data_IF_339794920375
#
_entry.id   IF_339794920375
#
_cell.length_a   1.000
_cell.length_b   1.000
_cell.length_c   1.000
_cell.angle_alpha   90.00
_cell.angle_beta   90.00
_cell.angle_gamma   90.00
#
_symmetry.space_group_name_H-M   'P 1'
#
loop_
_entity.id
_entity.type
_entity.pdbx_description
1 polymer ?
#
# COMPACT_ATOMS: atom_id res chain seq x y z
N UNK A 1 15.58 2.82 35.73
CA UNK A 1 15.40 2.52 34.78
C UNK A 1 14.20 2.97 34.30
N UNK A 2 13.87 4.25 33.78
CA UNK A 2 12.51 4.62 33.36
C UNK A 2 12.40 3.65 31.71
N UNK A 3 11.22 2.84 31.60
CA UNK A 3 10.88 2.06 29.89
C UNK A 3 11.02 3.20 29.48
N UNK A 4 11.64 3.35 28.10
CA UNK A 4 11.37 4.10 27.57
C UNK A 4 10.02 3.48 26.75
N UNK A 5 9.05 4.22 26.90
CA UNK A 5 7.78 3.65 26.01
C UNK A 5 8.24 4.07 25.21
N UNK A 6 7.75 3.17 23.37
CA UNK A 6 8.09 3.30 22.22
C UNK A 6 7.05 4.45 21.71
N UNK A 7 7.64 4.84 21.20
CA UNK A 7 6.67 5.90 19.79
C UNK A 7 5.38 5.70 19.80
N UNK A 8 4.62 6.46 19.75
CA UNK A 8 3.27 5.80 19.48
C UNK A 8 3.33 5.80 17.21
N UNK A 9 3.14 4.94 16.71
CA UNK A 9 3.32 4.37 15.47
C UNK A 9 1.95 4.00 14.65
N UNK A 10 1.34 4.70 14.06
CA UNK A 10 0.51 4.00 12.92
C UNK A 10 0.88 3.53 11.59
N UNK A 11 0.56 2.29 11.32
CA UNK A 11 0.76 1.87 9.75
C UNK A 11 -0.49 1.43 9.30
N UNK A 12 -1.11 2.15 8.45
CA UNK A 12 -2.13 1.87 7.40
C UNK A 12 -1.55 1.13 6.10
N UNK A 13 -1.93 0.22 5.93
CA UNK A 13 -2.02 -0.87 5.18
C UNK A 13 -2.67 -1.29 4.19
N UNK A 14 -2.62 -0.98 2.69
CA UNK A 14 -3.40 -0.76 1.77
C UNK A 14 -3.14 -1.60 0.18
N UNK A 15 -4.03 -1.55 -0.91
CA UNK A 15 -3.37 -1.70 -1.89
C UNK A 15 -3.75 -0.53 -2.99
N UNK A 16 -2.95 -0.72 -4.38
CA UNK A 16 -3.33 0.58 -5.38
C UNK A 16 -4.91 0.41 -5.51
N UNK A 17 -5.37 1.69 -5.88
CA UNK A 17 -6.76 1.93 -5.92
C UNK A 17 -8.05 1.62 -4.39
N UNK A 18 -7.40 1.08 -3.47
CA UNK A 18 -8.28 1.07 -2.35
C UNK A 18 -8.84 2.67 -1.81
N UNK A 19 -8.82 3.45 -2.40
CA UNK A 19 -9.34 4.45 -1.68
C UNK A 19 -8.60 5.16 -0.50
N UNK A 20 -7.23 4.14 -0.14
CA UNK A 20 -6.48 4.95 0.78
C UNK A 20 -5.92 6.52 1.04
N UNK A 21 -5.83 7.19 -0.39
CA UNK A 21 -5.91 8.63 -0.55
C UNK A 21 -6.91 9.44 -0.18
N UNK A 22 -8.38 8.92 -0.22
CA UNK A 22 -9.11 9.76 -0.11
C UNK A 22 -9.90 9.17 1.41
N UNK A 23 -9.28 8.21 1.98
CA UNK A 23 -9.44 8.48 3.29
C UNK A 23 -8.06 9.35 3.73
N UNK A 24 -7.11 9.56 3.80
CA UNK A 24 -5.80 10.28 4.14
C UNK A 24 -6.34 11.86 4.20
N UNK A 25 -7.41 12.36 3.00
CA UNK A 25 -8.32 13.10 2.85
C UNK A 25 -9.51 13.50 3.89
N UNK A 26 -10.10 12.62 3.88
CA UNK A 26 -11.47 12.82 5.01
C UNK A 26 -10.23 12.81 6.42
N UNK A 27 -9.39 12.06 6.55
CA UNK A 27 -9.30 12.34 8.11
C UNK A 27 -8.50 13.49 8.29
N UNK A 28 -8.09 14.35 7.28
CA UNK A 28 -6.82 15.09 7.11
C UNK A 28 -5.64 15.37 7.88
N UNK A 29 -5.18 14.14 7.18
CA UNK A 29 -4.01 13.31 8.05
C UNK A 29 -2.71 14.55 8.38
N UNK A 30 -2.64 15.31 6.97
CA UNK A 30 -1.46 16.64 7.30
C UNK A 30 -1.64 17.69 8.19
N UNK A 31 -3.12 17.94 9.00
CA UNK A 31 -3.24 18.57 10.02
C UNK A 31 -3.78 18.40 11.37
N UNK A 32 -3.66 16.80 11.45
CA UNK A 32 -4.29 15.96 12.86
C UNK A 32 -2.81 16.72 13.76
N UNK A 33 -3.29 17.33 14.93
CA UNK A 33 -2.22 17.86 15.53
C UNK A 33 -1.35 16.76 16.17
N UNK A 34 -1.32 15.58 16.48
CA UNK A 34 -0.90 14.66 17.06
C UNK A 34 -0.25 13.77 16.50
N UNK A 35 -0.16 13.68 15.18
CA UNK A 35 0.39 13.04 14.39
C UNK A 35 1.34 13.85 13.03
N UNK A 36 2.40 13.45 12.56
CA UNK A 36 3.30 13.37 11.73
C UNK A 36 3.29 12.19 10.81
N UNK A 37 3.45 13.13 9.17
CA UNK A 37 3.32 11.85 8.03
C UNK A 37 4.03 12.96 7.27
N UNK A 38 4.76 11.69 6.30
CA UNK A 38 5.52 12.79 5.07
C UNK A 38 4.51 13.34 3.67
N UNK A 39 4.96 14.43 2.72
CA UNK A 39 4.48 15.28 1.91
C UNK A 39 4.28 13.87 0.68
N UNK A 40 4.89 12.29 0.67
CA UNK A 40 4.61 11.82 -0.18
C UNK A 40 3.54 10.57 0.11
N UNK A 41 2.29 11.18 0.76
CA UNK A 41 1.21 10.69 1.58
C UNK A 41 1.57 9.40 2.23
N UNK A 42 2.50 9.11 2.96
CA UNK A 42 2.70 8.22 3.93
C UNK A 42 3.50 6.89 3.45
N UNK A 43 4.29 7.28 2.13
CA UNK A 43 4.97 6.17 1.34
C UNK A 43 6.48 6.23 1.88
N UNK A 44 7.37 5.40 2.01
CA UNK A 44 8.47 5.47 2.50
C UNK A 44 9.06 3.89 1.93
N UNK A 45 8.75 2.91 1.28
CA UNK A 45 9.02 1.72 0.72
C UNK A 45 8.83 2.00 -0.61
N UNK A 46 8.22 2.37 -1.45
CA UNK A 46 8.75 2.57 -2.84
C UNK A 46 10.31 3.14 -3.23
N UNK A 47 10.95 3.61 -2.79
CA UNK A 47 12.20 3.63 -2.97
C UNK A 47 13.50 2.02 -3.54
N UNK A 48 12.79 0.97 -2.20
CA UNK A 48 13.09 -0.29 -2.14
C UNK A 48 13.58 -0.75 -3.60
N UNK A 49 12.23 -0.52 -4.57
CA UNK A 49 12.65 -1.25 -5.62
C UNK A 49 13.65 -0.30 -6.68
N UNK A 50 14.09 0.77 -7.16
CA UNK A 50 14.69 1.86 -7.49
C UNK A 50 15.82 0.92 -8.19
N UNK A 51 17.05 0.11 -7.50
CA UNK A 51 17.99 -0.61 -7.97
C UNK A 51 17.56 -1.43 -8.97
N UNK A 52 16.75 -2.36 -9.08
CA UNK A 52 15.66 -3.17 -9.80
C UNK A 52 15.23 -2.37 -11.09
N UNK A 53 14.79 -1.71 -11.16
CA UNK A 53 14.33 -0.58 -12.48
C UNK A 53 15.64 0.13 -12.87
N UNK A 54 16.31 0.82 -12.18
CA UNK A 54 17.53 1.46 -12.84
C UNK A 54 18.66 0.77 -13.57
N UNK A 55 18.86 -0.35 -12.52
CA UNK A 55 19.58 -1.96 -13.50
C UNK A 55 19.05 -2.58 -13.99
N UNK A 56 17.60 -2.51 -14.62
CA UNK A 56 17.23 -3.09 -15.88
C UNK A 56 16.91 -4.55 -15.42
N UNK A 57 16.57 -4.99 -14.37
CA UNK A 57 16.43 -6.50 -13.58
C UNK A 57 14.85 -6.72 -13.38
N UNK A 58 14.30 -5.57 -12.66
CA UNK A 58 13.28 -5.69 -12.31
C UNK A 58 12.01 -6.87 -12.92
N UNK A 59 12.09 -7.63 -14.51
CA UNK A 59 11.73 -7.85 -15.15
C UNK A 59 12.06 -9.35 -15.13
N UNK A 60 13.52 -10.06 -14.45
CA UNK A 60 14.31 -11.09 -14.34
C UNK A 60 13.66 -11.70 -12.91
N UNK A 61 13.69 -13.31 -13.31
CA UNK A 61 13.13 -13.78 -12.38
C UNK A 61 14.35 -13.50 -10.54
N UNK A 62 13.69 -13.59 -10.18
CA UNK A 62 15.03 -13.36 -8.96
C UNK A 62 16.13 -14.32 -8.71
N UNK A 63 15.63 -15.25 -9.05
CA UNK A 63 17.15 -17.13 -9.16
C UNK A 63 18.00 -16.06 -10.20
N UNK A 64 17.50 -14.82 -10.79
CA UNK A 64 18.86 -15.07 -12.16
C UNK A 64 19.39 -13.81 -11.49
N UNK A 65 19.09 -13.19 -10.63
CA UNK A 65 20.04 -11.97 -10.08
C UNK A 65 20.98 -12.32 -9.21
N UNK A 66 22.32 -11.63 -9.32
CA UNK A 66 23.50 -11.70 -9.19
C UNK A 66 23.26 -11.31 -7.70
N UNK A 67 24.25 -12.08 -6.10
CA UNK A 67 24.39 -11.48 -5.12
C UNK A 67 24.43 -10.11 -4.98
N UNK A 68 25.32 -9.39 -5.39
CA UNK A 68 25.19 -7.88 -5.53
C UNK A 68 23.94 -7.41 -6.02
N UNK A 69 23.22 -7.61 -6.75
CA UNK A 69 21.72 -7.21 -6.95
C UNK A 69 21.32 -7.61 -5.59
N UNK A 70 20.81 -8.62 -5.30
CA UNK A 70 20.38 -8.90 -4.16
C UNK A 70 20.73 -7.80 -2.93
N UNK A 71 21.89 -7.76 -2.71
CA UNK A 71 22.38 -6.73 -1.55
C UNK A 71 22.15 -5.56 -2.00
N UNK A 72 21.87 -4.64 -2.92
CA UNK A 72 21.64 -3.59 -3.50
C UNK A 72 19.99 -3.17 -2.97
N UNK A 73 19.16 -4.30 -3.23
CA UNK A 73 18.15 -3.96 -2.85
C UNK A 73 17.68 -4.82 -1.66
N UNK A 74 18.34 -5.54 -0.66
CA UNK A 74 17.99 -5.35 0.73
C UNK A 74 18.88 -3.69 1.77
N UNK A 75 19.87 -3.26 0.42
CA UNK A 75 20.52 -2.25 1.68
C UNK A 75 19.32 -1.23 0.98
N UNK A 76 18.58 -0.79 -0.13
CA UNK A 76 17.50 0.26 -0.50
C UNK A 76 16.64 -0.47 0.70
N UNK A 77 15.82 -1.19 1.05
CA UNK A 77 15.13 -1.60 2.02
C UNK A 77 15.55 -1.17 3.24
N UNK A 78 16.99 -1.44 3.84
CA UNK A 78 17.42 -0.49 4.91
C UNK A 78 17.23 0.86 4.88
N UNK A 79 17.82 1.43 3.48
CA UNK A 79 17.73 2.85 3.55
C UNK A 79 16.03 3.18 3.60
N UNK A 80 15.10 2.81 3.59
CA UNK A 80 13.71 3.11 3.64
C UNK A 80 12.76 3.18 5.12
N UNK A 81 13.93 2.08 5.87
CA UNK A 81 13.62 1.86 7.41
C UNK A 81 13.93 2.86 8.40
N UNK A 82 15.81 3.11 7.79
CA UNK A 82 16.70 4.38 8.20
C UNK A 82 15.92 5.82 8.24
N UNK A 83 15.31 6.28 6.89
CA UNK A 83 14.52 7.33 6.56
C UNK A 83 12.99 7.45 7.19
N UNK A 84 12.44 6.43 7.50
CA UNK A 84 11.20 6.05 8.67
C UNK A 84 11.77 6.37 9.73
N UNK A 85 12.59 5.72 10.42
CA UNK A 85 13.65 6.15 11.80
C UNK A 85 13.47 7.51 12.47
N UNK A 86 14.17 8.23 11.10
CA UNK A 86 14.29 9.59 10.88
C UNK A 86 13.18 10.58 11.04
N UNK A 87 11.94 10.33 10.65
CA UNK A 87 10.95 10.63 10.50
C UNK A 87 9.96 10.42 11.94
N UNK A 88 10.41 9.14 12.95
CA UNK A 88 9.88 8.79 13.74
C UNK A 88 10.62 9.58 14.97
N UNK A 89 11.77 9.77 14.85
CA UNK A 89 12.76 10.41 15.52
C UNK A 89 11.93 11.82 15.91
N UNK A 90 12.02 12.63 14.79
CA UNK A 90 11.38 13.69 14.52
C UNK A 90 9.74 14.03 14.93
N UNK A 91 9.16 13.02 15.16
CA UNK A 91 7.26 13.16 15.73
C UNK A 91 7.57 13.02 17.11
N UNK A 92 8.78 11.85 17.88
CA UNK A 92 9.04 11.89 19.39
C UNK A 92 9.25 13.10 19.46
N UNK A 93 9.91 14.12 18.77
CA UNK A 93 10.96 15.38 18.92
C UNK A 93 9.75 16.77 18.94
N UNK A 94 8.79 16.08 18.62
CA UNK A 94 7.43 16.96 18.30
C UNK A 94 6.01 16.87 19.06
N UNK A 95 6.75 15.87 20.25
CA UNK A 95 5.35 15.21 21.00
C UNK A 95 4.46 14.76 19.98
N UNK A 96 4.60 14.39 19.22
CA UNK A 96 3.51 13.64 17.80
C UNK A 96 3.67 12.21 17.80
N UNK A 97 2.78 11.38 17.32
CA UNK A 97 2.94 10.05 17.00
C UNK A 97 2.67 9.87 15.04
N UNK A 98 4.10 8.99 14.87
CA UNK A 98 3.99 8.60 13.51
C UNK A 98 3.00 8.12 12.94
N UNK A 99 2.74 8.43 11.28
CA UNK A 99 1.51 7.94 11.15
C UNK A 99 2.06 7.61 9.39
N UNK A 100 1.88 6.27 8.72
CA UNK A 100 2.73 5.75 7.46
C UNK A 100 1.14 5.32 6.80
N UNK A 101 1.74 5.39 5.71
CA UNK A 101 0.24 4.25 4.42
C UNK A 101 1.46 3.66 3.28
N UNK A 102 1.80 2.42 3.67
CA UNK A 102 2.24 1.98 2.39
C UNK A 102 1.29 0.49 1.89
N UNK A 103 1.62 0.25 0.32
CA UNK A 103 1.32 -0.95 -0.13
C UNK A 103 1.54 -2.17 0.23
N UNK A 104 0.68 -2.85 0.95
CA UNK A 104 1.32 -4.16 1.36
C UNK A 104 2.55 -4.44 0.77
N UNK A 105 2.17 -4.65 -0.97
CA UNK A 105 3.66 -5.63 -1.42
C UNK A 105 4.68 -4.93 -1.07
N UNK A 106 4.86 -3.25 -1.19
CA UNK A 106 5.66 -2.74 -1.41
C UNK A 106 7.22 -3.20 0.00
N UNK A 107 6.80 -3.67 0.94
CA UNK A 107 7.30 -4.43 2.22
C UNK A 107 7.54 -6.01 2.30
N UNK A 108 7.14 -6.54 1.21
CA UNK A 108 7.05 -7.89 1.67
C UNK A 108 7.85 -8.59 1.35
N UNK A 109 8.75 -9.85 1.33
CA UNK A 109 9.91 -10.33 1.36
C UNK A 109 9.73 -10.87 -0.11
N UNK A 110 11.28 -10.24 -1.47
CA UNK A 110 11.20 -10.37 -2.32
C UNK A 110 11.19 -12.12 -2.95
N UNK A 111 11.78 -12.98 -1.79
CA UNK A 111 11.74 -14.36 -2.38
C UNK A 111 10.31 -14.87 -2.48
N UNK A 112 9.27 -14.34 -1.56
CA UNK A 112 7.92 -14.58 -1.70
C UNK A 112 7.30 -14.98 -3.28
N UNK A 113 7.61 -13.59 -4.25
CA UNK A 113 7.60 -13.78 -5.45
C UNK A 113 7.70 -14.69 -6.33
N UNK A 114 8.93 -15.10 -6.22
CA UNK A 114 9.58 -15.89 -6.55
C UNK A 114 8.77 -17.35 -6.39
N UNK A 115 8.54 -17.35 -4.99
CA UNK A 115 7.35 -18.92 -4.52
C UNK A 115 6.04 -18.76 -5.03
N UNK A 116 5.32 -17.44 -5.60
CA UNK A 116 4.64 -17.19 -6.27
C UNK A 116 4.41 -17.90 -7.86
N UNK A 117 5.47 -17.21 -8.41
CA UNK A 117 5.75 -17.83 -9.22
C UNK A 117 6.15 -18.71 -10.03
N UNK A 118 6.83 -19.38 -9.36
CA UNK A 118 7.53 -20.55 -9.46
C UNK A 118 6.75 -22.06 -8.98
N UNK A 119 5.94 -21.58 -7.83
CA UNK A 119 5.46 -22.73 -7.05
C UNK A 119 6.51 -22.99 -5.96
N UNK A 120 8.01 -23.09 -6.45
CA UNK A 120 9.22 -23.12 -5.35
C UNK A 120 9.42 -22.63 -3.95
N UNK A 121 9.89 -22.87 -3.14
CA UNK A 121 10.04 -21.93 -1.89
C UNK A 121 11.62 -22.35 -1.90
N UNK A 122 12.40 -21.50 -1.55
CA UNK A 122 13.53 -21.25 -1.20
C UNK A 122 14.01 -20.50 -0.16
N UNK A 123 14.06 -21.18 1.19
CA UNK A 123 14.29 -20.27 2.48
C UNK A 123 15.83 -19.35 2.10
N UNK A 124 16.83 -20.26 1.79
CA UNK A 124 18.29 -19.07 1.78
C UNK A 124 18.11 -17.54 1.08
N UNK A 125 17.07 -17.64 0.01
CA UNK A 125 16.41 -16.80 -0.80
C UNK A 125 15.24 -15.51 0.31
N UNK A 126 14.87 -16.15 0.98
CA UNK A 126 14.13 -16.06 2.06
C UNK A 126 14.80 -15.10 3.10
N UNK A 127 15.63 -15.11 3.57
CA UNK A 127 16.75 -15.10 4.47
C UNK A 127 17.65 -13.78 4.29
N UNK A 128 17.87 -13.95 2.56
CA UNK A 128 18.46 -13.09 2.13
C UNK A 128 18.15 -11.77 2.21
N UNK A 129 16.71 -11.54 2.33
CA UNK A 129 16.08 -9.89 2.23
C UNK A 129 15.47 -9.99 3.86
N UNK A 130 15.57 -11.09 4.58
CA UNK A 130 15.33 -10.21 6.30
C UNK A 130 16.21 -9.13 6.36
N UNK A 131 15.59 -8.19 6.88
CA UNK A 131 16.43 -6.59 7.22
C UNK A 131 16.90 -7.35 8.86
N UNK A 132 18.15 -6.87 9.32
CA UNK A 132 18.89 -6.69 10.45
C UNK A 132 18.90 -5.07 10.81
N UNK A 133 17.81 -4.54 11.82
CA UNK A 133 17.48 -3.60 12.13
C UNK A 133 18.01 -3.19 13.50
N UNK A 134 17.73 -2.14 14.35
CA UNK A 134 18.94 -1.64 15.33
C UNK A 134 18.87 -2.52 16.42
N UNK A 135 19.95 -2.33 17.52
CA UNK A 135 19.22 -3.60 18.44
C UNK A 135 18.50 -2.97 19.78
N UNK A 136 18.30 -1.85 19.42
CA UNK A 136 16.53 -1.99 20.02
C UNK A 136 15.33 -2.33 19.91
N UNK A 137 15.45 -3.14 18.78
CA UNK A 137 14.47 -4.06 18.55
C UNK A 137 15.11 -5.34 18.80
N UNK A 138 15.89 -5.95 19.17
CA UNK A 138 16.18 -7.64 20.30
C UNK A 138 15.76 -8.01 20.83
N UNK A 139 15.43 -9.40 21.08
CA UNK A 139 15.13 -10.11 19.53
C UNK A 139 15.33 -10.38 18.28
N UNK A 140 15.67 -9.97 17.30
CA UNK A 140 14.99 -9.98 16.59
C UNK A 140 13.74 -11.40 15.53
N UNK A 141 13.08 -11.37 14.98
CA UNK A 141 12.52 -12.94 15.12
C UNK A 141 11.68 -13.06 13.62
N UNK A 142 11.88 -13.79 12.75
CA UNK A 142 10.54 -13.93 11.71
C UNK A 142 9.85 -14.91 11.58
N UNK A 143 8.83 -14.88 12.72
CA UNK A 143 7.83 -16.00 12.37
C UNK A 143 7.22 -16.41 11.33
N UNK A 144 6.89 -17.99 10.93
CA UNK A 144 6.49 -18.53 10.02
C UNK A 144 5.56 -17.51 8.91
N UNK A 145 4.74 -17.08 9.87
CA UNK A 145 3.43 -16.18 9.41
C UNK A 145 4.36 -14.90 8.64
N UNK A 146 5.83 -14.52 8.97
CA UNK A 146 6.06 -12.95 8.85
C UNK A 146 6.46 -13.08 7.32
N UNK A 147 5.78 -12.87 6.82
CA UNK A 147 6.44 -12.72 4.81
C UNK A 147 7.02 -11.38 4.79
N UNK A 148 7.01 -10.71 5.33
CA UNK A 148 8.10 -9.76 4.94
C UNK A 148 9.00 -9.01 5.20
N UNK A 149 9.98 -8.41 5.04
CA UNK A 149 11.65 -7.87 5.05
C UNK A 149 11.39 -7.32 6.57
N UNK A 150 10.78 -6.89 7.38
CA UNK A 150 10.81 -6.60 8.44
C UNK A 150 10.66 -7.85 9.66
N UNK A 151 11.09 -7.19 10.75
CA UNK A 151 11.15 -8.49 11.76
C UNK A 151 10.23 -8.25 12.82
N UNK A 152 9.86 -9.56 13.59
CA UNK A 152 8.29 -9.22 13.85
C UNK A 152 8.46 -8.00 15.08
N UNK A 153 9.62 -7.79 15.91
CA UNK A 153 9.94 -7.09 17.27
C UNK A 153 9.29 -5.18 16.36
N UNK A 154 9.77 -5.58 15.46
CA UNK A 154 9.81 -4.07 14.73
C UNK A 154 8.23 -3.88 13.86
N UNK A 155 7.77 -5.03 13.72
CA UNK A 155 6.52 -4.64 13.25
C UNK A 155 5.95 -4.27 14.28
N UNK A 156 5.51 -5.38 15.55
CA UNK A 156 4.95 -5.13 16.86
C UNK A 156 4.88 -3.63 17.60
N UNK A 157 5.93 -2.71 16.93
CA UNK A 157 6.54 -1.43 17.51
C UNK A 157 4.97 -0.89 16.55
N UNK A 158 4.38 -1.01 15.46
CA UNK A 158 3.52 -0.41 14.95
C UNK A 158 1.92 -1.03 15.58
N UNK A 159 0.95 0.62 15.60
CA UNK A 159 -0.16 -0.11 15.43
C UNK A 159 -0.81 0.04 13.85
N UNK A 160 -1.07 -1.05 13.92
CA UNK A 160 -1.55 -2.00 12.39
C UNK A 160 -2.85 -1.73 11.82
N UNK A 161 -3.04 -1.14 10.75
CA UNK A 161 -4.18 -0.65 9.98
C UNK A 161 -4.42 -0.65 8.62
N UNK A 162 -5.68 -1.22 8.39
CA UNK A 162 -5.77 -1.85 7.05
C UNK A 162 -7.09 -0.87 6.15
N UNK A 163 -6.70 -0.89 5.16
CA UNK A 163 -8.37 -0.62 4.09
C UNK A 163 -7.99 -1.55 2.72
N UNK A 164 -9.26 -2.04 2.78
CA UNK A 164 -9.49 -2.55 1.67
C UNK A 164 -10.43 -2.16 0.60
N UNK A 165 -10.70 -2.47 -1.05
CA UNK A 165 -11.52 -1.86 -1.14
C UNK A 165 -11.79 -3.55 -2.15
N UNK A 166 -13.51 -3.61 -2.78
CA UNK A 166 -14.12 -4.36 -3.35
C UNK A 166 -13.11 -4.48 -4.57
N UNK A 167 -12.94 -6.27 -5.19
CA UNK A 167 -11.80 -6.29 -6.34
C UNK A 167 -12.61 -5.24 -7.81
N UNK A 168 -13.58 -6.08 -7.98
CA UNK A 168 -13.94 -5.01 -9.18
C UNK A 168 -14.32 -3.82 -9.45
N UNK A 169 -14.02 -2.78 -8.31
CA UNK A 169 -13.87 -2.04 -8.42
C UNK A 169 -12.27 -1.32 -8.37
N UNK A 170 -11.42 -2.19 -7.65
CA UNK A 170 -10.01 -1.35 -7.33
C UNK A 170 -9.48 -2.14 -8.30
N UNK A 171 -9.86 -2.92 -9.45
CA UNK A 171 -8.88 -3.55 -10.31
C UNK A 171 -9.34 -3.04 -11.71
N UNK A 172 -10.31 -2.95 -11.71
CA UNK A 172 -11.03 -1.97 -12.75
C UNK A 172 -10.69 -0.84 -13.04
N UNK A 173 -10.28 -0.28 -11.84
CA UNK A 173 -9.44 1.20 -11.94
C UNK A 173 -8.04 1.38 -11.83
N UNK A 174 -7.30 0.01 -11.70
CA UNK A 174 -6.01 0.25 -11.58
C UNK A 174 -5.74 -0.42 -13.14
N UNK A 175 -6.53 -0.70 -13.75
CA UNK A 175 -6.69 -1.10 -15.25
C UNK A 175 -6.14 0.11 -16.06
N UNK A 176 -7.82 0.55 -15.48
CA UNK A 176 -7.74 1.97 -16.19
C UNK A 176 -6.18 2.85 -16.34
N UNK A 177 -5.54 2.72 -15.31
CA UNK A 177 -5.16 4.13 -14.41
C UNK A 177 -3.14 3.34 -15.32
N UNK A 178 -3.12 2.15 -15.74
CA UNK A 178 -2.38 1.35 -15.94
C UNK A 178 -2.16 1.99 -17.62
N UNK A 179 -3.37 1.86 -18.34
CA UNK A 179 -3.58 2.21 -19.60
C UNK A 179 -3.11 3.22 -20.06
N UNK A 180 -3.79 4.71 -19.11
CA UNK A 180 -3.54 5.64 -19.39
C UNK A 180 -1.48 5.95 -19.28
N UNK A 181 -1.20 5.04 -18.08
CA UNK A 181 0.21 5.16 -17.73
C UNK A 181 0.90 4.66 -18.83
N UNK A 182 0.90 3.79 -19.42
CA UNK A 182 1.51 2.68 -20.84
C UNK A 182 0.86 4.00 -21.96
N UNK A 183 -0.02 4.48 -22.50
CA UNK A 183 -0.10 5.47 -23.39
C UNK A 183 0.25 6.58 -23.40
N UNK A 184 1.18 7.15 -22.32
CA UNK A 184 2.57 8.47 -22.25
C UNK A 184 3.36 7.85 -22.36
N UNK A 185 3.65 6.67 -22.05
CA UNK A 185 5.32 5.89 -22.04
C UNK A 185 5.76 5.45 -21.24
N UNK A 186 4.77 5.93 -19.85
CA UNK A 186 5.71 5.78 -18.43
C UNK A 186 5.42 4.51 -17.77
N UNK A 187 5.50 3.15 -18.70
CA UNK A 187 5.55 1.66 -18.16
C UNK A 187 5.50 1.13 -19.97
N UNK A 188 6.12 -0.28 -19.81
CA UNK A 188 6.49 -1.01 -20.80
C UNK A 188 5.86 -2.23 -21.14
N UNK A 189 5.29 -3.00 -22.14
CA UNK A 189 4.06 -4.17 -22.05
C UNK A 189 4.49 -5.25 -21.37
N UNK A 190 5.75 -5.69 -20.83
CA UNK A 190 6.14 -6.53 -20.30
C UNK A 190 5.82 -6.08 -18.43
N UNK A 191 6.11 -4.44 -18.43
CA UNK A 191 6.21 -4.53 -16.78
C UNK A 191 4.87 -4.31 -16.83
N UNK A 192 3.76 -4.05 -17.60
CA UNK A 192 2.23 -4.03 -17.29
C UNK A 192 1.95 -5.22 -16.57
N UNK A 193 2.46 -6.41 -16.98
CA UNK A 193 2.11 -7.51 -16.66
C UNK A 193 2.37 -8.00 -15.33
N UNK A 194 3.46 -7.64 -14.98
CA UNK A 194 4.10 -7.55 -13.66
C UNK A 194 3.38 -6.84 -12.60
N UNK A 195 3.71 -5.48 -13.02
CA UNK A 195 2.68 -4.54 -12.08
C UNK A 195 1.25 -5.07 -11.72
N UNK A 196 0.78 -5.13 -12.93
CA UNK A 196 -0.90 -6.04 -12.88
C UNK A 196 -0.87 -6.63 -11.69
N UNK A 197 -0.01 -8.05 -12.11
CA UNK A 197 -0.20 -8.94 -11.00
C UNK A 197 0.28 -8.77 -9.61
N UNK A 198 1.57 -7.96 -9.60
CA UNK A 198 1.70 -7.51 -8.26
C UNK A 198 0.71 -6.57 -7.06
N UNK A 199 -0.54 -5.78 -8.09
CA UNK A 199 -0.69 -4.96 -7.69
C UNK A 199 -2.62 -5.63 -7.55
N UNK A 200 -2.81 -6.06 -8.10
CA UNK A 200 -4.35 -6.74 -8.76
C UNK A 200 -5.20 -8.26 -7.66
N UNK A 201 -3.96 -8.13 -6.47
CA UNK A 201 -4.40 -9.30 -5.50
C UNK A 201 -4.81 -8.97 -4.15
N UNK A 202 -5.38 -8.98 -3.14
CA UNK A 202 -5.50 -9.28 -1.89
C UNK A 202 -4.52 -10.05 -0.84
N UNK A 203 -3.81 -10.82 -1.35
CA UNK A 203 -2.91 -12.10 -1.24
C UNK A 203 -1.90 -11.40 -0.20
N UNK A 204 -1.03 -10.49 -0.55
CA UNK A 204 -0.21 -9.65 0.26
C UNK A 204 -1.06 -9.03 1.73
N UNK A 205 -1.96 -8.21 1.59
CA UNK A 205 -2.73 -7.71 2.64
C UNK A 205 -3.44 -8.98 3.81
N UNK A 206 -3.43 -9.76 3.29
CA UNK A 206 -4.03 -10.84 4.16
C UNK A 206 -3.20 -11.47 4.95
N UNK A 207 -1.65 -12.03 4.15
CA UNK A 207 -0.76 -12.42 4.95
C UNK A 207 -0.44 -11.32 6.19
N UNK A 208 -0.27 -10.12 5.89
CA UNK A 208 0.29 -9.04 7.07
C UNK A 208 -0.98 -8.90 7.70
N UNK A 209 -2.03 -9.71 7.14
CA UNK A 209 -3.45 -9.65 8.31
C UNK A 209 -3.65 -10.66 9.24
N UNK A 210 -2.98 -11.96 8.47
CA UNK A 210 -3.24 -13.26 9.13
C UNK A 210 -1.59 -13.34 10.27
N UNK A 211 -0.38 -12.63 9.99
CA UNK A 211 0.81 -12.39 11.16
C UNK A 211 -0.03 -11.69 12.09
N UNK A 212 -0.88 -10.43 11.91
CA UNK A 212 -1.02 -9.78 12.99
C UNK A 212 -2.15 -10.81 14.03
N UNK A 213 -2.57 -11.02 13.47
CA UNK A 213 -3.64 -12.17 14.30
C UNK A 213 -3.09 -13.19 15.25
N UNK A 214 -1.90 -13.64 14.19
CA UNK A 214 -1.20 -14.96 15.09
C UNK A 214 0.13 -13.93 16.34
N UNK A 215 0.15 -12.59 15.90
CA UNK A 215 1.32 -12.09 17.38
C UNK A 215 0.00 -11.57 17.88
N UNK A 216 -1.39 -11.77 18.06
CA UNK A 216 -2.35 -11.58 19.57
C UNK A 216 -2.75 -9.87 19.32
N UNK A 217 -2.96 -9.26 17.90
CA UNK A 217 -3.12 -7.66 17.91
C UNK A 217 -4.26 -7.97 17.24
N UNK A 218 -5.33 -7.23 17.11
CA UNK A 218 -6.25 -6.86 16.10
C UNK A 218 -6.31 -5.89 15.83
N UNK A 219 -5.86 -5.97 14.35
CA UNK A 219 -5.76 -4.51 13.19
C UNK A 219 -6.92 -3.81 13.37
N UNK A 220 -7.04 -2.80 12.83
CA UNK A 220 -8.08 -2.10 12.28
C UNK A 220 -8.24 -2.07 11.06
N UNK A 221 -9.41 -2.45 10.59
CA UNK A 221 -9.54 -2.43 9.60
C UNK A 221 -11.14 -1.73 8.79
N UNK A 222 -10.88 -1.17 7.86
CA UNK A 222 -12.12 -0.12 7.01
C UNK A 222 -11.85 -1.05 5.47
N UNK A 223 -13.29 -0.89 5.18
CA UNK A 223 -13.90 -1.16 3.41
C UNK A 223 -14.14 0.27 3.08
N UNK A 224 -13.44 0.59 2.13
CA UNK A 224 -13.58 1.81 1.39
C UNK A 224 -15.10 2.21 1.02
N UNK A 225 -15.85 1.15 0.62
CA UNK A 225 -17.39 1.28 1.13
C UNK A 225 -18.01 1.81 2.22
N UNK A 226 -17.51 1.54 3.13
CA UNK A 226 -17.84 2.30 4.59
C UNK A 226 -16.88 3.29 4.27
N UNK A 227 -15.93 3.97 3.74
CA UNK A 227 -15.05 5.53 3.43
C UNK A 227 -16.08 6.32 2.74
N UNK A 228 -16.49 5.57 1.67
CA UNK A 228 -17.47 6.54 0.84
C UNK A 228 -18.92 6.85 1.65
N UNK A 229 -19.33 5.89 2.55
CA UNK A 229 -20.76 5.77 2.57
C UNK A 229 -21.38 6.42 3.88
N UNK A 230 -20.47 5.66 5.02
CA UNK A 230 -20.55 5.50 6.62
C UNK A 230 -19.65 6.51 6.99
N UNK A 231 -19.55 7.71 7.66
CA UNK A 231 -18.91 8.45 7.64
C UNK A 231 -18.72 8.44 9.40
N UNK A 232 -19.50 7.20 10.51
CA UNK A 232 -19.36 6.77 11.40
C UNK A 232 -18.48 5.78 11.93
N UNK A 233 -18.20 5.30 10.57
CA UNK A 233 -17.17 3.76 10.82
C UNK A 233 -16.05 4.57 10.24
N UNK A 234 -15.83 5.69 9.49
CA UNK A 234 -14.30 6.31 9.66
C UNK A 234 -14.04 7.04 10.93
N UNK A 235 -15.30 7.44 11.58
CA UNK A 235 -15.16 8.17 12.71
C UNK A 235 -14.36 6.69 14.07
N UNK A 236 -15.50 6.09 13.96
CA UNK A 236 -14.69 4.82 15.08
C UNK A 236 -13.38 4.34 14.40
N UNK A 237 -12.76 4.18 12.93
CA UNK A 237 -11.27 4.70 12.62
C UNK A 237 -10.44 5.61 13.10
N UNK A 238 -10.62 6.50 13.04
CA UNK A 238 -10.07 8.24 13.84
C UNK A 238 -9.87 7.18 15.33
N UNK A 239 -11.24 7.21 15.89
CA UNK A 239 -10.84 7.17 17.40
C UNK A 239 -9.96 5.36 17.58
N UNK A 240 -9.91 4.36 16.91
CA UNK A 240 -9.59 3.27 17.36
C UNK A 240 -7.58 3.58 17.05
N UNK A 241 -7.49 4.44 15.90
CA UNK A 241 -6.28 4.39 15.81
C UNK A 241 -5.27 6.08 16.19
N UNK A 242 -6.41 6.74 17.12
CA UNK A 242 -6.17 7.68 17.60
C UNK A 242 -5.58 9.00 17.09
N UNK A 243 -6.14 8.82 16.09
CA UNK A 243 -6.54 10.20 14.85
C UNK A 243 -7.84 11.12 15.81
N UNK A 244 -7.76 12.74 15.44
CA UNK A 244 -8.51 13.24 16.01
C UNK A 244 -10.11 13.17 14.94
N UNK A 245 -10.80 12.69 15.22
CA UNK A 245 -12.37 12.84 14.29
C UNK A 245 -13.32 14.01 14.20
N UNK A 246 -12.38 15.22 15.11
CA UNK A 246 -12.74 16.43 14.77
C UNK A 246 -12.22 17.10 13.77
N UNK A 247 -10.98 16.48 13.45
CA UNK A 247 -10.31 17.22 12.14
C UNK A 247 -11.06 16.36 11.18
N UNK A 248 -11.89 15.43 10.77
CA UNK A 248 -12.70 15.40 9.92
C UNK A 248 -12.89 16.12 8.80
N UNK A 249 -12.84 15.86 7.32
CA UNK A 249 -13.62 16.68 6.75
C UNK A 249 -14.29 15.50 5.45
N UNK A 250 -15.27 16.25 4.38
CA UNK A 250 -16.10 15.96 3.71
C UNK A 250 -15.54 16.26 2.29
N UNK A 251 -15.37 17.72 2.17
CA UNK A 251 -15.02 18.93 1.22
C UNK A 251 -13.67 19.81 1.82
N UNK A 252 -13.48 19.63 0.65
CA UNK A 252 -12.13 20.37 0.33
C UNK A 252 -11.93 21.47 -0.87
N UNK A 253 -10.69 22.57 -1.05
CA UNK A 253 -10.21 23.09 -2.06
C UNK A 253 -9.91 21.92 -3.13
N UNK A 254 -10.57 22.57 -4.66
CA UNK A 254 -9.68 22.07 -5.51
C UNK A 254 -8.18 21.77 -5.36
N UNK A 255 -7.59 20.71 -4.84
CA UNK A 255 -5.74 21.64 -5.82
C UNK A 255 -5.41 21.43 -6.58
N UNK A 256 -4.61 22.30 -7.24
CA UNK A 256 -3.90 22.08 -8.54
C UNK A 256 -2.93 20.76 -8.12
N UNK A 257 -3.40 19.97 -9.11
CA UNK A 257 -2.85 18.24 -8.97
C UNK A 257 -1.27 18.47 -8.88
N UNK A 258 -0.71 18.72 -7.72
CA UNK A 258 0.75 18.47 -7.24
C UNK A 258 1.79 17.36 -7.69
N UNK A 259 0.67 16.16 -7.78
CA UNK A 259 1.69 14.93 -8.51
C UNK A 259 2.80 14.23 -6.85
N UNK A 260 1.91 14.78 -5.86
CA UNK A 260 2.56 14.19 -4.45
C UNK A 260 1.72 12.97 -4.33
N UNK A 261 3.11 11.60 -3.87
CA UNK A 261 2.81 10.50 -4.15
C UNK A 261 4.26 10.02 -3.77
N UNK A 262 4.06 8.51 -3.92
CA UNK A 262 5.46 7.54 -3.98
C UNK A 262 6.30 8.59 -5.32
N UNK A 263 7.30 8.20 -4.53
CA UNK A 263 8.68 8.75 -5.63
C UNK A 263 9.83 8.19 -5.44
N UNK A 264 10.93 8.30 -6.33
CA UNK A 264 12.45 7.63 -6.25
C UNK A 264 12.85 8.98 -5.95
N UNK A 265 13.92 9.07 -4.58
CA UNK A 265 14.73 10.33 -4.14
C UNK A 265 15.52 11.00 -5.50
N UNK A 266 15.30 10.85 -6.70
CA UNK A 266 16.06 10.70 -8.30
C UNK A 266 15.67 12.12 -8.75
N UNK A 267 16.81 13.09 -8.53
CA UNK A 267 16.64 14.39 -8.87
C UNK A 267 16.49 14.75 -10.59
N UNK A 268 17.26 13.81 -11.03
CA UNK A 268 17.04 13.68 -12.65
C UNK A 268 15.78 14.44 -13.26
N UNK A 269 15.78 15.26 -14.04
CA UNK A 269 14.65 15.99 -14.29
C UNK A 269 13.61 15.26 -14.87
N UNK A 270 13.95 14.34 -15.92
CA UNK A 270 13.18 13.98 -16.69
C UNK A 270 12.21 12.24 -16.04
N UNK A 271 13.46 11.90 -15.08
CA UNK A 271 12.26 10.64 -14.36
C UNK A 271 11.36 11.44 -13.42
N UNK A 272 11.98 12.32 -12.80
CA UNK A 272 10.80 13.35 -12.18
C UNK A 272 9.51 13.83 -12.29
N UNK A 273 9.56 14.03 -13.57
CA UNK A 273 8.37 14.36 -14.09
C UNK A 273 7.75 13.39 -14.55
N UNK A 274 8.09 12.23 -15.26
CA UNK A 274 7.64 10.96 -15.28
C UNK A 274 6.41 10.76 -14.12
N UNK A 275 7.80 10.43 -12.99
CA UNK A 275 6.79 10.10 -11.21
C UNK A 275 6.32 11.29 -11.02
N UNK A 276 5.95 12.09 -11.40
CA UNK A 276 4.66 13.48 -11.03
C UNK A 276 3.59 12.94 -11.87
N UNK A 277 3.72 12.64 -13.40
CA UNK A 277 2.67 12.43 -14.49
C UNK A 277 2.02 11.19 -13.67
N UNK A 278 2.88 9.90 -13.64
CA UNK A 278 2.42 8.62 -13.29
C UNK A 278 1.64 8.96 -11.53
N UNK A 279 1.69 9.77 -10.28
CA UNK A 279 1.12 10.11 -9.63
C UNK A 279 0.19 10.94 -9.43
N UNK A 280 0.02 11.87 -10.55
CA UNK A 280 -1.40 12.40 -10.87
C UNK A 280 -2.33 11.54 -11.39
N UNK A 281 -1.91 10.58 -12.50
CA UNK A 281 -3.16 9.41 -12.77
C UNK A 281 -3.58 8.94 -11.54
N UNK A 282 -2.57 8.07 -10.42
CA UNK A 282 -3.43 7.36 -9.46
C UNK A 282 -3.64 8.18 -8.46
N UNK A 283 -3.88 9.71 -8.75
CA UNK A 283 -4.83 10.24 -7.82
C UNK A 283 -5.74 10.37 -8.13
N UNK A 284 -6.15 11.01 -9.80
CA UNK A 284 -6.63 11.86 -10.69
C UNK A 284 -8.05 12.52 -9.87
N UNK A 285 -8.82 11.16 -9.20
CA UNK A 285 -10.14 11.46 -9.04
C UNK A 285 -10.07 12.20 -7.45
N UNK A 286 -9.47 11.85 -6.69
CA UNK A 286 -9.41 12.76 -5.39
C UNK A 286 -8.94 14.01 -5.34
N UNK A 287 -7.95 14.21 -6.47
CA UNK A 287 -7.34 15.37 -6.59
C UNK A 287 -8.14 16.43 -7.67
N UNK A 288 -8.87 15.76 -8.47
CA UNK A 288 -9.96 16.66 -9.41
C UNK A 288 -11.07 16.63 -8.98
N UNK A 289 -10.96 16.46 -7.24
CA UNK A 289 -12.79 16.63 -6.80
C UNK A 289 -12.45 17.65 -5.73
N UNK A 290 -13.76 18.51 -5.00
CA UNK A 290 -14.13 19.15 -4.18
C UNK A 290 -14.94 18.39 -2.84
N UNK A 291 -14.66 16.66 -3.10
CA UNK A 291 -15.63 16.53 -2.23
C UNK A 291 -15.31 14.50 -2.38
N UNK A 292 -16.86 13.91 -1.53
CA UNK A 292 -16.49 12.36 -2.04
C UNK A 292 -17.20 11.85 -3.16
N UNK A 293 -16.37 11.54 -4.39
CA UNK A 293 -17.37 11.15 -5.66
C UNK A 293 -17.96 9.84 -5.32
N UNK A 294 -19.08 10.01 -5.07
CA UNK A 294 -20.05 8.93 -4.72
C UNK A 294 -20.41 8.02 -5.99
N UNK A 295 -20.37 8.53 -6.94
CA UNK A 295 -20.67 7.84 -8.71
C UNK A 295 -19.91 6.37 -8.41
N UNK A 296 -18.59 6.55 -8.21
CA UNK A 296 -17.57 5.48 -8.40
C UNK A 296 -17.50 4.81 -7.52
N UNK A 297 -18.42 4.46 -6.54
CA UNK A 297 -18.91 3.67 -5.57
C UNK A 297 -20.05 3.22 -5.52
N UNK A 298 -20.72 2.44 -5.86
CA UNK A 298 -22.14 1.89 -6.02
C UNK A 298 -22.21 1.61 -4.61
N UNK A 299 -23.80 1.88 -4.64
CA UNK A 299 -24.55 1.35 -3.18
C UNK A 299 -25.24 0.35 -3.60
N UNK A 300 -24.88 -0.42 -2.60
CA UNK A 300 -25.48 -2.06 -2.70
C UNK A 300 -24.44 -2.94 -3.34
N UNK A 301 -24.78 -4.55 -3.58
CA UNK A 301 -24.10 -5.75 -3.73
C UNK A 301 -23.35 -5.37 -5.44
N UNK A 302 -22.25 -5.71 -5.60
CA UNK A 302 -21.81 -5.43 -6.97
C UNK A 302 -21.74 -6.81 -7.35
N UNK A 303 -22.61 -7.16 -8.79
CA UNK A 303 -22.54 -7.97 -9.32
C UNK A 303 -21.74 -8.12 -10.50
N UNK A 304 -20.69 -8.93 -10.33
CA UNK A 304 -19.36 -9.51 -11.32
C UNK A 304 -19.98 -9.73 -12.68
N UNK A 305 -21.18 -10.15 -13.25
CA UNK A 305 -21.80 -10.53 -14.43
C UNK A 305 -21.78 -8.86 -14.72
N UNK A 306 -22.55 -8.49 -14.68
CA UNK A 306 -22.93 -6.72 -14.93
C UNK A 306 -21.65 -6.03 -14.92
N UNK A 307 -20.35 -6.02 -14.10
CA UNK A 307 -19.54 -5.74 -14.24
C UNK A 307 -18.43 -6.17 -15.76
N UNK A 308 -18.62 -7.16 -15.53
CA UNK A 308 -17.91 -8.14 -16.91
C UNK A 308 -18.41 -7.77 -18.19
N UNK A 309 -19.61 -7.54 -18.31
CA UNK A 309 -20.61 -6.57 -19.36
C UNK A 309 -20.02 -5.53 -20.09
N UNK A 310 -20.14 -4.61 -19.12
CA UNK A 310 -19.59 -3.31 -19.09
C UNK A 310 -17.99 -3.30 -19.32
N UNK A 311 -17.28 -3.83 -18.63
CA UNK A 311 -15.65 -3.85 -19.17
C UNK A 311 -15.62 -4.42 -20.83
N UNK A 312 -16.48 -5.75 -21.08
CA UNK A 312 -16.19 -5.95 -22.55
C UNK A 312 -16.45 -4.75 -23.28
N UNK A 313 -17.93 -3.90 -23.00
CA UNK A 313 -18.05 -3.00 -23.07
C UNK A 313 -16.94 -1.51 -23.92
N UNK A 314 -16.69 -1.33 -22.87
CA UNK A 314 -15.63 -0.62 -22.31
C UNK A 314 -14.09 -0.52 -23.30
N UNK A 315 -13.36 -1.88 -22.73
CA UNK A 315 -12.15 -2.50 -22.26
C UNK A 315 -11.65 -3.78 -23.36
N UNK A 316 -12.84 -4.18 -24.10
CA UNK A 316 -13.16 -5.29 -25.29
C UNK A 316 -12.25 -6.61 -24.32
N UNK A 317 -12.74 -7.56 -24.53
CA UNK A 317 -13.07 -8.79 -24.16
C UNK A 317 -11.74 -9.46 -23.65
N UNK A 318 -10.63 -9.25 -23.82
CA UNK A 318 -9.38 -10.06 -23.51
C UNK A 318 -8.96 -8.93 -22.19
N UNK A 319 -9.04 -7.43 -22.03
CA UNK A 319 -9.09 -6.73 -20.87
C UNK A 319 -10.20 -7.45 -20.06
N UNK A 320 -10.99 -7.64 -20.99
CA UNK A 320 -12.46 -8.20 -19.15
C UNK A 320 -12.46 -9.37 -18.74
N UNK A 321 -11.53 -10.29 -19.78
CA UNK A 321 -11.47 -11.80 -18.75
C UNK A 321 -10.30 -11.50 -17.76
N UNK A 322 -8.92 -10.42 -18.44
CA UNK A 322 -7.68 -10.73 -17.35
C UNK A 322 -8.45 -9.94 -16.23
N UNK A 323 -9.30 -8.92 -16.12
CA UNK A 323 -10.05 -8.13 -14.83
C UNK A 323 -11.11 -9.17 -14.38
N UNK A 324 -12.18 -9.84 -14.38
CA UNK A 324 -12.40 -11.15 -14.11
C UNK A 324 -11.94 -11.92 -13.30
N UNK A 325 -10.53 -12.68 -14.10
CA UNK A 325 -9.60 -13.90 -13.22
C UNK A 325 -9.18 -13.22 -12.18
N UNK A 326 -8.75 -11.74 -12.15
CA UNK A 326 -8.11 -10.77 -11.13
C UNK A 326 -9.16 -11.01 -10.01
N UNK A 327 -10.31 -10.67 -10.42
CA UNK A 327 -11.58 -10.51 -9.61
C UNK A 327 -11.65 -11.70 -8.79
N UNK A 328 -12.18 -12.52 -9.21
CA UNK A 328 -12.62 -13.90 -8.60
C UNK A 328 -11.41 -14.66 -7.61
N UNK A 329 -10.12 -14.43 -8.25
CA UNK A 329 -8.91 -15.23 -7.78
C UNK A 329 -9.03 -13.87 -6.30
N UNK A 330 -8.82 -12.85 -6.12
CA UNK A 330 -9.15 -11.65 -5.05
C UNK A 330 -10.19 -12.10 -4.37
N UNK A 331 -11.28 -12.17 -4.64
CA UNK A 331 -12.45 -12.23 -3.63
C UNK A 331 -12.53 -13.03 -2.53
N UNK A 332 -12.20 -14.37 -2.61
CA UNK A 332 -11.77 -15.16 -1.09
C UNK A 332 -10.76 -14.01 -0.40
N UNK A 333 -10.37 -13.56 -0.22
CA UNK A 333 -9.32 -12.67 0.56
C UNK A 333 -10.39 -11.58 0.68
N UNK A 334 -11.09 -10.89 -0.21
CA UNK A 334 -11.70 -9.57 0.14
C UNK A 334 -12.61 -9.91 1.24
N UNK A 335 -13.57 -10.98 1.03
CA UNK A 335 -14.96 -11.56 1.98
C UNK A 335 -14.10 -11.82 3.16
N UNK A 336 -13.05 -12.47 3.24
CA UNK A 336 -12.42 -12.59 4.70
C UNK A 336 -11.73 -11.84 5.47
N UNK A 337 -11.63 -10.62 4.63
CA UNK A 337 -10.95 -9.21 5.07
C UNK A 337 -12.49 -8.89 5.32
N UNK A 338 -13.01 -8.70 4.40
CA UNK A 338 -14.36 -7.46 4.95
C UNK A 338 -15.71 -7.78 6.11
N UNK A 339 -15.50 -9.17 6.82
CA UNK A 339 -16.14 -9.89 7.38
C UNK A 339 -15.29 -9.19 8.83
N UNK A 340 -14.19 -8.67 8.75
CA UNK A 340 -13.44 -8.09 10.07
C UNK A 340 -13.35 -6.77 10.20
N UNK A 341 -14.01 -5.50 9.08
CA UNK A 341 -14.12 -4.48 8.89
C UNK A 341 -14.37 -4.17 10.40
N UNK A 342 -14.43 -2.39 10.48
CA UNK A 342 -14.86 -2.05 11.42
C UNK A 342 -16.85 -2.19 11.56
N UNK A 343 -17.37 -2.49 12.26
CA UNK A 343 -18.91 -2.05 12.32
C UNK A 343 -19.43 -1.12 12.87
N UNK A 344 -20.54 -0.57 12.83
CA UNK A 344 -21.10 0.43 13.60
C UNK A 344 -22.56 0.36 13.76
#
# INVERSE_FOLDING_TARGET
>A
MTATTLPRRVFLISVPRSASHLLLKIVDIHNQPKFLTNEQGGYFFFPAFAPAIHGGYADKPLNEWTSTQKEEIKASFHGCVSSLEEYSERAQKEDKAMFIKEHAYWFMNPALMYEMMTGNKDPELFKTFQLRLSESYDPQSFSPSNKTVLPDEYLRSWQVAFIIRHPALAWASMYRAMTKIKGFGGMGGKEFMGVWKTNTTLRWTRMVYDWCLEQGTQPVLVDADDVTHNPAAVKRFCELTGLDPEKMQYEWSEETVKGTGPGMHDTENEHYEMQIKINCVMRSTVDASSGIVKDKTPTGPIDIAVEMEKWKAELGDEAAQLLHEAVLESMPDYEYLKERRIIV
#
